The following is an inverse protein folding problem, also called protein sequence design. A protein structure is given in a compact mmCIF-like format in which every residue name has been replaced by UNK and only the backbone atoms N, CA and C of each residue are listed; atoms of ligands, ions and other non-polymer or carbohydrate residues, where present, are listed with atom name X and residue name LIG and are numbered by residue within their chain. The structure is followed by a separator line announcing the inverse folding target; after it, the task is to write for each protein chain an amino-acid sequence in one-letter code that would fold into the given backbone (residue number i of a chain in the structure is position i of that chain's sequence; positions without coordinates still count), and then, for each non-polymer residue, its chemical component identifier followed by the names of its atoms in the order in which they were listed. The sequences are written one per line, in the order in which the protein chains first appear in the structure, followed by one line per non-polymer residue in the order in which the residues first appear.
data_IF_779987166426
#
_entry.id   IF_779987166426
#
_cell.length_a   1.000
_cell.length_b   1.000
_cell.length_c   1.000
_cell.angle_alpha   90.00
_cell.angle_beta   90.00
_cell.angle_gamma   90.00
#
_symmetry.space_group_name_H-M   'P 1'
#
loop_
_entity.id
_entity.type
_entity.pdbx_description
1 polymer ?
#
# COMPACT_ATOMS: atom_id res chain seq x y z
N UNK A 1 1.02 44.62 -8.25
CA UNK A 1 2.68 44.25 -7.88
C UNK A 1 3.18 43.08 -7.88
N UNK A 2 3.42 42.47 -9.00
CA UNK A 2 5.15 42.32 -9.42
C UNK A 2 5.89 41.25 -9.16
N UNK A 3 5.87 39.90 -9.17
CA UNK A 3 7.09 39.69 -9.24
C UNK A 3 7.53 38.76 -7.71
N UNK A 4 7.86 38.15 -7.87
CA UNK A 4 8.58 36.31 -9.09
C UNK A 4 9.01 35.19 -8.88
N UNK A 5 8.90 34.39 -9.72
CA UNK A 5 9.37 33.25 -9.76
C UNK A 5 10.91 32.67 -8.92
N UNK A 6 10.93 31.92 -8.92
CA UNK A 6 12.54 31.10 -8.75
C UNK A 6 12.62 30.00 -9.34
N UNK A 7 12.85 28.98 -10.21
CA UNK A 7 13.40 28.18 -10.19
C UNK A 7 14.86 27.91 -9.85
N UNK A 8 15.01 26.79 -9.09
CA UNK A 8 16.41 26.74 -8.76
C UNK A 8 16.65 25.12 -9.35
N UNK A 9 17.96 25.15 -10.55
CA UNK A 9 17.85 24.17 -11.16
C UNK A 9 19.69 24.03 -10.89
N UNK A 10 20.11 22.78 -9.98
CA UNK A 10 21.21 22.41 -9.65
C UNK A 10 21.66 21.13 -9.98
N UNK A 11 21.78 20.39 -10.82
CA UNK A 11 22.84 20.39 -11.77
C UNK A 11 23.70 18.86 -11.52
N UNK A 12 23.84 18.00 -12.08
CA UNK A 12 24.10 16.95 -12.72
C UNK A 12 25.89 16.93 -11.59
N UNK A 13 26.45 15.71 -11.39
CA UNK A 13 27.69 15.55 -11.09
C UNK A 13 28.06 14.02 -11.46
N UNK A 14 28.72 14.29 -12.59
CA UNK A 14 28.98 12.37 -12.53
C UNK A 14 30.18 12.21 -11.85
N UNK A 15 30.59 11.28 -10.94
CA UNK A 15 32.03 10.78 -10.82
C UNK A 15 32.15 9.58 -11.53
N UNK A 16 33.38 9.59 -12.86
CA UNK A 16 33.94 8.20 -13.30
C UNK A 16 35.18 8.21 -12.66
N UNK A 17 35.28 7.18 -12.07
CA UNK A 17 36.61 6.30 -11.85
C UNK A 17 37.13 5.29 -12.55
N UNK A 18 37.84 5.42 -13.56
CA UNK A 18 38.28 4.07 -14.42
C UNK A 18 39.98 3.58 -13.94
N UNK A 19 39.97 2.62 -13.45
CA UNK A 19 41.28 1.76 -13.52
C UNK A 19 40.72 -0.19 -13.51
N UNK A 20 41.01 -0.85 -14.04
CA UNK A 20 42.22 -0.86 -15.16
C UNK A 20 42.97 -2.17 -14.76
N UNK A 21 42.93 -3.23 -15.50
CA UNK A 21 43.68 -3.71 -16.33
C UNK A 21 43.52 -5.98 -15.98
N UNK A 22 43.38 -6.48 -17.47
CA UNK A 22 43.86 -8.01 -17.79
C UNK A 22 44.68 -8.68 -16.83
N UNK A 23 44.67 -9.95 -17.00
CA UNK A 23 43.91 -10.89 -17.48
C UNK A 23 45.10 -12.36 -16.99
N UNK A 24 44.77 -13.55 -17.13
CA UNK A 24 43.89 -14.45 -18.04
C UNK A 24 43.50 -16.23 -17.88
N UNK A 25 42.83 -16.46 -18.75
CA UNK A 25 42.53 -17.87 -18.73
C UNK A 25 42.65 -18.93 -17.89
N UNK A 26 41.70 -19.87 -16.90
CA UNK A 26 42.04 -21.59 -16.99
C UNK A 26 40.96 -22.02 -16.87
N UNK A 27 41.00 -23.42 -17.94
CA UNK A 27 39.72 -24.09 -18.18
C UNK A 27 40.41 -25.56 -16.92
N UNK A 28 39.45 -25.18 -15.99
CA UNK A 28 38.84 -27.03 -15.11
C UNK A 28 37.99 -26.80 -15.31
N UNK A 29 37.24 -28.23 -16.28
CA UNK A 29 36.15 -28.97 -15.83
C UNK A 29 36.18 -29.43 -14.52
N UNK A 30 35.48 -29.67 -13.44
CA UNK A 30 35.12 -30.47 -12.49
C UNK A 30 33.91 -29.92 -12.26
N UNK A 31 33.10 -30.90 -12.15
CA UNK A 31 31.94 -31.44 -11.40
C UNK A 31 31.87 -31.65 -10.18
N UNK A 32 31.50 -29.97 -9.30
CA UNK A 32 31.45 -30.38 -8.05
C UNK A 32 29.94 -29.66 -7.71
N UNK A 33 29.12 -30.78 -6.98
CA UNK A 33 27.68 -31.11 -6.61
C UNK A 33 27.78 -29.69 -5.06
N UNK A 34 27.27 -28.74 -5.23
CA UNK A 34 27.02 -28.05 -4.30
C UNK A 34 25.90 -27.73 -3.87
N UNK A 35 25.01 -28.34 -3.40
CA UNK A 35 23.62 -28.60 -2.25
C UNK A 35 24.24 -27.50 -1.33
N UNK A 36 24.16 -26.19 -1.89
CA UNK A 36 23.54 -24.90 -1.08
C UNK A 36 22.18 -25.22 -0.22
N UNK A 37 22.43 -25.99 0.98
CA UNK A 37 21.22 -25.33 2.06
C UNK A 37 21.08 -24.12 2.05
N UNK A 38 19.84 -23.72 1.71
CA UNK A 38 19.05 -22.71 2.11
C UNK A 38 18.51 -23.31 3.26
N UNK A 39 19.34 -22.67 4.43
CA UNK A 39 18.28 -22.39 5.31
C UNK A 39 17.25 -21.84 5.65
N UNK A 40 16.39 -21.97 4.97
CA UNK A 40 14.75 -21.06 5.58
C UNK A 40 14.30 -21.39 6.32
N UNK A 41 14.94 -21.31 7.82
CA UNK A 41 14.36 -21.17 8.93
C UNK A 41 12.87 -20.06 8.80
N UNK A 42 11.92 -20.59 7.96
CA UNK A 42 10.63 -19.88 8.58
C UNK A 42 10.61 -20.75 9.51
N UNK A 43 10.56 -19.82 10.70
CA UNK A 43 9.69 -19.90 12.10
C UNK A 43 8.59 -20.04 11.59
N UNK A 44 7.88 -21.59 11.63
CA UNK A 44 6.36 -21.44 11.74
C UNK A 44 5.99 -21.85 13.52
N UNK A 45 5.76 -20.41 13.61
CA UNK A 45 5.04 -20.05 14.68
C UNK A 45 3.99 -19.29 14.44
N UNK A 46 2.50 -20.40 15.00
CA UNK A 46 1.02 -20.18 15.09
C UNK A 46 0.37 -20.65 13.88
N UNK A 47 -0.33 -21.57 13.90
CA UNK A 47 -1.29 -21.66 12.92
C UNK A 47 -2.38 -20.33 12.67
N UNK A 48 -2.04 -19.46 12.15
CA UNK A 48 -2.47 -18.63 11.76
C UNK A 48 -2.80 -18.46 10.09
N UNK A 49 -3.69 -18.33 9.64
CA UNK A 49 -4.05 -18.03 8.19
C UNK A 49 -3.14 -16.75 7.46
N UNK A 50 -1.85 -17.47 6.75
CA UNK A 50 -1.26 -16.04 6.08
C UNK A 50 -1.43 -15.63 5.08
N UNK A 51 -2.64 -14.28 5.40
CA UNK A 51 -3.30 -13.14 4.95
C UNK A 51 -2.13 -12.78 3.84
N UNK A 52 -2.29 -11.97 2.53
CA UNK A 52 -1.25 -11.44 2.27
C UNK A 52 -1.02 -10.14 2.51
N UNK A 53 -0.43 -9.52 1.88
CA UNK A 53 -0.10 -7.87 2.16
C UNK A 53 -0.96 -7.27 1.92
N UNK A 54 -2.31 -7.73 1.01
CA UNK A 54 -3.49 -7.38 1.13
C UNK A 54 -4.32 -8.06 0.80
N UNK A 55 -6.08 -8.21 0.89
CA UNK A 55 -6.62 -8.82 0.53
C UNK A 55 -8.37 -8.30 -0.62
N UNK A 56 -8.50 -6.99 -0.50
CA UNK A 56 -9.06 -6.25 -1.64
C UNK A 56 -8.43 -4.75 -1.61
N UNK A 57 -8.82 -4.33 -3.17
CA UNK A 57 -8.71 -3.25 -3.46
C UNK A 57 -10.37 -2.76 -4.18
N UNK A 58 -10.63 -1.12 -3.89
CA UNK A 58 -11.46 -0.85 -4.91
C UNK A 58 -10.86 0.59 -5.35
N UNK A 59 -11.44 0.69 -6.28
CA UNK A 59 -11.58 1.50 -7.21
C UNK A 59 -12.53 2.59 -7.02
N UNK A 60 -12.46 4.00 -6.19
CA UNK A 60 -13.53 4.67 -5.88
C UNK A 60 -13.39 5.83 -6.65
N UNK A 61 -14.24 6.75 -7.26
CA UNK A 61 -14.47 7.98 -7.70
C UNK A 61 -14.60 9.08 -6.83
N UNK A 62 -13.24 9.77 -5.95
CA UNK A 62 -13.51 10.40 -5.25
C UNK A 62 -13.52 12.45 -5.56
N UNK A 63 -14.22 13.13 -5.21
CA UNK A 63 -14.10 14.38 -5.01
C UNK A 63 -13.23 15.03 -3.62
N UNK A 64 -12.41 16.09 -4.12
CA UNK A 64 -11.38 17.24 -2.71
C UNK A 64 -12.60 17.35 -1.71
N UNK A 65 -12.45 16.64 -0.97
CA UNK A 65 -13.82 16.58 0.67
C UNK A 65 -13.07 15.61 1.58
N UNK A 66 -14.23 15.75 2.46
CA UNK A 66 -14.01 14.76 3.93
C UNK A 66 -15.12 13.84 3.26
N UNK A 67 -14.63 12.55 3.53
CA UNK A 67 -15.76 11.11 3.71
C UNK A 67 -15.33 10.36 4.94
N UNK A 68 -16.18 9.31 5.18
CA UNK A 68 -16.16 9.06 7.08
C UNK A 68 -15.59 7.18 6.27
N UNK A 69 -14.48 6.97 6.45
CA UNK A 69 -14.06 5.44 6.83
C UNK A 69 -15.15 4.33 7.75
N UNK A 70 -15.85 3.30 7.69
CA UNK A 70 -16.73 2.83 8.44
C UNK A 70 -16.42 1.41 8.55
N UNK A 71 -16.50 0.93 9.57
CA UNK A 71 -15.96 -0.34 10.13
C UNK A 71 -17.23 -0.76 10.78
N UNK A 72 -18.14 -2.08 10.48
CA UNK A 72 -18.54 -3.01 11.83
C UNK A 72 -17.83 -3.76 12.66
N UNK A 73 -18.38 -4.67 13.34
CA UNK A 73 -17.55 -5.14 14.59
C UNK A 73 -16.59 -6.26 13.56
N UNK A 74 -15.52 -6.31 14.34
CA UNK A 74 -14.05 -6.89 14.04
C UNK A 74 -13.36 -7.21 15.25
N UNK A 75 -12.93 -8.50 15.24
CA UNK A 75 -12.31 -9.30 16.26
C UNK A 75 -10.83 -8.53 16.00
N UNK A 76 -10.29 -7.68 15.05
CA UNK A 76 -9.07 -7.10 15.00
C UNK A 76 -9.06 -5.99 15.85
N UNK A 77 -7.68 -5.67 16.08
CA UNK A 77 -7.30 -4.25 16.77
C UNK A 77 -6.90 -3.74 16.03
N UNK A 78 -6.71 -3.49 14.88
CA UNK A 78 -6.34 -2.84 13.87
C UNK A 78 -6.43 -3.27 12.07
N UNK A 79 -5.94 -2.64 11.55
CA UNK A 79 -6.42 -2.90 10.21
C UNK A 79 -5.31 -2.24 8.88
N UNK A 80 -4.55 -2.45 8.10
CA UNK A 80 -3.64 -1.72 6.66
C UNK A 80 -5.03 -1.09 6.09
N UNK A 81 -4.81 0.06 5.69
CA UNK A 81 -5.31 0.80 4.68
C UNK A 81 -4.34 1.15 3.97
N UNK A 82 -4.45 1.64 2.87
CA UNK A 82 -3.35 2.22 1.40
C UNK A 82 -4.58 2.93 0.49
N UNK A 83 -3.82 4.33 0.36
CA UNK A 83 -4.47 5.05 -0.58
C UNK A 83 -3.47 5.50 -1.82
N UNK A 84 -3.80 4.96 -2.88
CA UNK A 84 -3.43 5.35 -4.34
C UNK A 84 -4.40 6.27 -4.95
N UNK A 85 -3.87 7.15 -5.59
CA UNK A 85 -4.09 7.72 -6.63
C UNK A 85 -4.24 7.38 -8.33
N UNK A 86 -5.07 7.17 -8.80
CA UNK A 86 -4.97 6.48 -9.96
C UNK A 86 -4.45 7.46 -10.84
N UNK A 87 -3.48 7.31 -11.84
CA UNK A 87 -2.89 7.83 -13.10
C UNK A 87 -2.12 6.95 -13.74
N UNK A 88 -1.67 7.66 -14.77
CA UNK A 88 -0.56 7.31 -15.73
C UNK A 88 0.55 6.66 -15.55
N UNK A 89 1.23 7.02 -14.11
CA UNK A 89 2.07 6.32 -13.14
C UNK A 89 1.48 5.31 -12.35
N UNK A 90 0.62 4.34 -12.49
CA UNK A 90 -0.18 3.07 -11.66
C UNK A 90 -0.24 2.11 -12.94
N UNK A 91 0.49 1.30 -13.54
CA UNK A 91 0.57 0.38 -14.76
C UNK A 91 0.51 -1.08 -14.41
N UNK A 92 0.50 -1.16 -13.05
CA UNK A 92 0.33 -2.56 -12.12
C UNK A 92 -0.17 -2.26 -10.93
N UNK A 93 -1.76 -2.58 -10.80
CA UNK A 93 -2.09 -1.64 -9.11
C UNK A 93 -1.57 -2.66 -8.57
N UNK A 94 -1.46 -4.17 -8.85
CA UNK A 94 -1.62 -5.26 -7.51
C UNK A 94 0.03 -5.42 -6.88
N UNK A 95 1.13 -5.04 -8.21
CA UNK A 95 2.02 -5.06 -7.20
C UNK A 95 2.38 -3.91 -6.89
N UNK A 96 1.69 -2.61 -7.02
CA UNK A 96 1.89 -1.49 -6.56
C UNK A 96 1.40 -1.27 -5.21
N UNK A 97 0.15 -1.81 -4.99
CA UNK A 97 -0.65 -2.13 -3.73
C UNK A 97 0.24 -3.29 -3.03
N UNK A 98 0.84 -4.34 -3.36
CA UNK A 98 1.64 -5.09 -2.30
C UNK A 98 2.68 -4.37 -1.65
N UNK A 99 3.40 -3.41 -2.13
CA UNK A 99 4.97 -2.64 -2.05
C UNK A 99 4.23 -1.87 -1.21
N UNK A 100 3.50 -1.16 -1.60
CA UNK A 100 2.93 0.14 -0.58
C UNK A 100 2.41 0.12 0.88
N UNK A 101 1.22 -1.38 0.97
CA UNK A 101 0.79 -2.14 2.26
C UNK A 101 2.21 -2.64 3.27
N UNK A 102 3.22 -2.91 2.60
CA UNK A 102 4.42 -3.21 3.41
C UNK A 102 5.29 -2.40 3.85
N UNK A 103 4.99 -0.70 3.37
CA UNK A 103 5.77 0.46 4.14
C UNK A 103 6.05 0.64 5.60
N UNK A 104 6.30 2.24 5.83
CA UNK A 104 6.32 1.97 7.55
C UNK A 104 5.12 2.80 7.36
N UNK A 105 4.04 3.10 8.64
CA UNK A 105 2.90 3.90 8.77
C UNK A 105 2.59 4.46 10.12
N UNK A 106 1.47 5.39 9.48
CA UNK A 106 1.18 6.02 10.72
C UNK A 106 0.02 5.54 11.69
N UNK A 107 -0.17 5.20 12.76
CA UNK A 107 -1.44 4.88 13.21
C UNK A 107 -2.58 5.75 13.26
N UNK A 108 -3.60 6.11 13.07
CA UNK A 108 -4.72 6.71 12.60
C UNK A 108 -5.91 6.33 13.97
N UNK A 109 -5.96 6.92 14.93
CA UNK A 109 -6.96 6.80 15.95
C UNK A 109 -8.61 6.77 15.43
N UNK A 110 -9.18 5.49 15.89
CA UNK A 110 -10.83 5.89 16.27
C UNK A 110 -10.98 7.45 16.05
N UNK A 111 -12.32 7.51 16.41
CA UNK A 111 -13.50 8.89 15.88
C UNK A 111 -12.69 10.40 15.24
N UNK A 112 -10.69 9.97 14.92
CA UNK A 112 -10.05 10.72 14.74
C UNK A 112 -10.29 11.80 13.01
N UNK A 113 -9.64 12.30 12.76
CA UNK A 113 -9.52 13.00 11.31
C UNK A 113 -8.39 12.99 10.70
N UNK A 114 -7.95 12.86 9.35
CA UNK A 114 -7.09 12.67 8.78
C UNK A 114 -6.77 13.47 7.74
N UNK A 115 -5.79 13.85 6.65
CA UNK A 115 -5.61 13.99 5.28
C UNK A 115 -5.26 12.97 4.41
N UNK A 116 -6.14 12.19 4.04
CA UNK A 116 -5.32 10.94 2.79
C UNK A 116 -4.36 11.33 1.95
N UNK A 117 -3.01 11.29 2.12
CA UNK A 117 -1.86 11.13 1.30
C UNK A 117 -1.89 9.85 -0.13
N UNK A 118 -1.95 10.62 -0.99
CA UNK A 118 -1.87 9.79 -2.32
C UNK A 118 -0.41 8.98 -1.98
N UNK A 119 -0.49 7.92 -2.49
CA UNK A 119 1.11 6.44 -2.55
C UNK A 119 1.14 6.33 -0.90
N UNK A 120 -0.07 6.05 -0.09
CA UNK A 120 0.45 5.76 1.79
C UNK A 120 -0.48 5.28 1.89
N UNK A 121 0.18 4.47 3.05
CA UNK A 121 -0.79 3.50 3.77
C UNK A 121 -0.79 3.56 5.08
N UNK A 122 -1.72 3.21 6.24
CA UNK A 122 -2.51 3.41 7.37
C UNK A 122 -2.27 2.67 8.20
N UNK A 123 -2.30 2.37 9.07
CA UNK A 123 -3.33 1.54 10.53
C UNK A 123 -4.32 2.06 11.13
N UNK A 124 -5.06 1.89 10.76
CA UNK A 124 -6.69 2.11 11.35
C UNK A 124 -6.66 1.72 12.80
N UNK A 125 -6.89 1.94 13.52
CA UNK A 125 -7.16 1.51 15.08
C UNK A 125 -8.81 0.80 14.83
N UNK A 126 -8.86 0.11 14.90
CA UNK A 126 -10.57 -1.03 15.33
C UNK A 126 -10.57 -0.95 16.59
N UNK A 127 -12.54 -1.41 16.73
CA UNK A 127 -12.06 -2.10 18.31
C UNK A 127 -13.22 -2.89 18.15
N UNK A 128 -14.04 -3.32 19.29
CA UNK A 128 -14.93 -4.67 19.24
C UNK A 128 -16.02 -4.57 18.44
N UNK A 129 -16.96 -3.37 18.97
CA UNK A 129 -18.08 -2.60 18.43
C UNK A 129 -18.04 -2.44 17.04
N UNK A 130 -17.25 -1.09 16.52
CA UNK A 130 -17.36 -0.34 15.13
C UNK A 130 -15.59 -0.34 15.14
N UNK A 131 -15.40 0.53 13.86
CA UNK A 131 -14.37 1.74 13.30
C UNK A 131 -15.16 2.73 12.70
N UNK A 132 -14.76 3.94 13.29
CA UNK A 132 -15.60 5.15 12.51
C UNK A 132 -13.72 6.26 12.39
N UNK A 133 -13.08 6.69 10.94
CA UNK A 133 -12.04 7.14 10.67
C UNK A 133 -12.61 8.26 9.79
N UNK A 134 -12.48 9.63 9.59
CA UNK A 134 -12.49 10.44 9.08
C UNK A 134 -11.12 10.68 8.53
N UNK A 135 -11.62 11.15 6.98
CA UNK A 135 -10.74 11.27 5.69
C UNK A 135 -10.43 12.43 4.82
N UNK A 136 -10.03 12.99 4.91
CA UNK A 136 -9.84 14.36 3.60
C UNK A 136 -8.98 13.63 2.28
N UNK A 137 -9.38 13.75 1.23
CA UNK A 137 -9.05 13.93 0.17
C UNK A 137 -9.04 15.64 -0.54
N UNK A 138 -7.08 15.35 -0.81
CA UNK A 138 -7.21 16.85 -1.44
C UNK A 138 -7.25 17.66 -2.37
N UNK A 139 -7.74 16.06 -3.23
CA UNK A 139 -7.23 16.55 -4.95
C UNK A 139 -8.63 15.66 -5.63
N UNK A 140 -9.64 15.63 -6.47
CA UNK A 140 -10.47 14.98 -6.94
C UNK A 140 -9.37 14.08 -8.29
N UNK A 141 -9.85 12.69 -8.16
CA UNK A 141 -9.29 11.95 -8.92
C UNK A 141 -10.07 10.37 -8.72
N UNK A 142 -9.48 9.48 -9.25
CA UNK A 142 -10.13 7.97 -8.58
C UNK A 142 -9.08 7.40 -7.67
N UNK A 143 -9.40 6.83 -6.72
CA UNK A 143 -8.39 6.44 -5.99
C UNK A 143 -8.49 4.69 -5.62
N UNK A 144 -7.62 4.26 -5.79
CA UNK A 144 -7.67 2.67 -5.25
C UNK A 144 -7.18 2.96 -3.72
N UNK A 145 -8.64 2.23 -3.21
CA UNK A 145 -8.53 1.75 -1.71
C UNK A 145 -8.27 0.27 -1.32
N UNK A 146 -6.96 0.30 -0.45
CA UNK A 146 -6.32 -0.75 -0.54
C UNK A 146 -6.66 -1.45 0.97
N UNK A 147 -6.87 -2.97 1.23
CA UNK A 147 -7.06 -3.43 2.32
C UNK A 147 -6.32 -4.31 2.96
N UNK A 148 -6.20 -4.77 4.27
CA UNK A 148 -5.38 -5.87 4.46
C UNK A 148 -6.40 -6.86 5.04
N UNK A 149 -7.90 -6.46 4.85
CA UNK A 149 -9.10 -7.47 4.95
C UNK A 149 -9.90 -7.38 3.99
N UNK A 150 -10.44 -8.37 3.29
CA UNK A 150 -11.55 -8.27 3.03
C UNK A 150 -13.28 -7.18 3.65
N UNK A 151 -13.56 -6.43 2.86
CA UNK A 151 -14.85 -5.25 3.39
C UNK A 151 -15.86 -6.36 4.15
N UNK A 152 -16.40 -7.69 3.79
CA UNK A 152 -16.94 -8.01 3.93
C UNK A 152 -17.13 -8.48 5.37
N UNK A 153 -15.68 -8.82 6.16
CA UNK A 153 -15.33 -9.27 6.76
C UNK A 153 -15.65 -8.86 8.49
N UNK A 154 -15.85 -7.32 7.91
CA UNK A 154 -16.03 -6.36 9.57
C UNK A 154 -17.25 -5.34 8.95
N UNK A 155 -17.82 -5.52 7.34
CA UNK A 155 -19.02 -4.66 7.05
C UNK A 155 -18.39 -3.03 6.46
N UNK A 156 -17.27 -3.20 6.16
CA UNK A 156 -16.66 -1.71 6.24
C UNK A 156 -17.71 -1.16 4.78
N UNK A 157 -17.27 0.33 5.08
CA UNK A 157 -18.39 1.00 3.80
C UNK A 157 -17.33 2.39 4.07
N UNK A 158 -17.42 3.39 2.75
CA UNK A 158 -16.98 4.30 2.97
C UNK A 158 -18.77 5.11 2.53
N UNK A 159 -18.60 6.46 3.17
CA UNK A 159 -19.93 7.81 3.26
C UNK A 159 -18.74 9.06 3.16
N UNK A 160 -19.58 9.96 2.23
CA UNK A 160 -19.50 10.88 2.00
C UNK A 160 -19.92 11.72 2.70
N UNK A 161 -20.02 13.40 2.73
CA UNK A 161 -20.42 14.14 3.81
C UNK A 161 -21.75 14.57 4.01
N UNK A 162 -22.79 13.87 3.46
CA UNK A 162 -24.44 13.53 3.42
C UNK A 162 -24.58 12.07 3.58
N UNK A 163 -23.57 11.45 4.61
CA UNK A 163 -24.22 9.86 5.29
C UNK A 163 -24.60 8.73 3.54
N UNK A 164 -24.02 9.30 2.61
CA UNK A 164 -24.69 8.80 1.47
C UNK A 164 -23.68 7.70 1.08
N UNK A 165 -22.95 6.31 1.15
CA UNK A 165 -22.64 5.15 0.83
C UNK A 165 -21.97 5.44 -0.29
N UNK A 166 -20.85 5.03 -0.34
CA UNK A 166 -19.60 5.69 -2.17
C UNK A 166 -19.14 4.18 -2.29
N UNK A 167 -19.65 3.40 -3.59
CA UNK A 167 -19.29 1.93 -3.98
C UNK A 167 -18.37 2.03 -5.02
N UNK A 168 -17.52 0.85 -4.45
CA UNK A 168 -16.14 0.94 -6.05
C UNK A 168 -16.76 0.78 -6.84
N UNK A 169 -16.42 1.38 -8.23
CA UNK A 169 -16.61 1.62 -9.58
C UNK A 169 -15.75 0.12 -9.99
N UNK A 170 -14.83 -0.20 -9.19
CA UNK A 170 -13.76 -1.88 -9.68
C UNK A 170 -13.16 -1.89 -8.43
N UNK A 171 -13.51 -3.02 -8.40
CA UNK A 171 -12.86 -4.36 -7.11
C UNK A 171 -11.73 -5.14 -7.48
N UNK A 172 -10.81 -5.35 -6.75
CA UNK A 172 -9.95 -6.54 -6.94
C UNK A 172 -9.58 -7.25 -6.02
N UNK A 173 -9.48 -8.52 -6.02
CA UNK A 173 -9.38 -9.44 -4.76
C UNK A 173 -7.38 -9.73 -4.68
N UNK A 174 -6.65 -9.75 -3.90
CA UNK A 174 -5.56 -9.81 -3.58
C UNK A 174 -5.06 -11.19 -3.59
N UNK A 175 -4.10 -11.99 -4.99
CA UNK A 175 -3.73 -13.08 -5.27
C UNK A 175 -3.26 -13.90 -3.95
N UNK A 176 -3.65 -15.23 -4.23
CA UNK A 176 -3.85 -16.15 -2.38
C UNK A 176 -5.07 -16.63 -2.26
N UNK A 177 -6.20 -15.82 -2.35
CA UNK A 177 -7.53 -16.69 -1.34
C UNK A 177 -8.18 -17.13 -2.91
N UNK A 178 -8.11 -18.58 -2.73
CA UNK A 178 -8.69 -19.88 -3.15
C UNK A 178 -10.07 -19.83 -1.98
N UNK A 179 -11.15 -19.32 -1.67
CA UNK A 179 -11.97 -19.56 -0.70
C UNK A 179 -12.62 -21.04 -0.90
#
# INVERSE_FOLDING_TARGET
MKLKNVLLILALSMFVILGGCSKPVDNHDDDHDHNHGHEEEHSHGEEGHAHGEYEWIGEFELKAGKYLFHFGASPDEAMDVGFIKMGDNVTDLDHHASHLMVTEKETIKQDSEFEAKPDYAYTFEMNEDHGHINFTIAEDGTYAIVTEHFPSESNMQIFDKNQVEILPVREHEGEGHSH
#
